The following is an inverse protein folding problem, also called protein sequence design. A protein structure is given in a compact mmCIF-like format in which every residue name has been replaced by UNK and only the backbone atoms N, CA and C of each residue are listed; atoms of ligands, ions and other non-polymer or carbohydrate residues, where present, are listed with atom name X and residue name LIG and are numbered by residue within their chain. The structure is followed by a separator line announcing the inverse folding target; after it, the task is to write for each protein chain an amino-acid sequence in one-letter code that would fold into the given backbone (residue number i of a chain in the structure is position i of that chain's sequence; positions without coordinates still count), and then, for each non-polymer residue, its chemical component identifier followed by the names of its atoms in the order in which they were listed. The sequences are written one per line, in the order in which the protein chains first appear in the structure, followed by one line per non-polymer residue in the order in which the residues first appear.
data_IF_317816636154
#
_entry.id   IF_317816636154
#
_cell.length_a   1.000
_cell.length_b   1.000
_cell.length_c   1.000
_cell.angle_alpha   90.00
_cell.angle_beta   90.00
_cell.angle_gamma   90.00
#
_symmetry.space_group_name_H-M   'P 1'
#
loop_
_entity.id
_entity.type
_entity.pdbx_description
1 polymer ?
#
# COMPACT_ATOMS: atom_id res chain seq x y z
N UNK A 1 8.95 1.23 -9.78
CA UNK A 1 7.64 1.58 -9.53
C UNK A 1 7.96 2.99 -10.64
N UNK A 2 6.69 3.40 -11.54
CA UNK A 2 6.23 4.22 -12.10
C UNK A 2 5.56 5.30 -11.55
N UNK A 3 5.81 6.58 -11.76
CA UNK A 3 5.10 8.08 -11.37
C UNK A 3 4.73 8.68 -12.49
N UNK A 4 3.35 8.69 -12.49
CA UNK A 4 2.35 9.47 -13.39
C UNK A 4 1.65 11.08 -12.15
N UNK A 5 1.90 11.97 -13.30
CA UNK A 5 1.18 13.15 -12.88
C UNK A 5 0.04 13.93 -13.87
N UNK A 6 -0.46 14.43 -14.01
CA UNK A 6 -1.81 15.01 -14.89
C UNK A 6 -0.86 16.12 -15.65
N UNK A 7 -1.17 15.96 -16.68
CA UNK A 7 -0.45 16.90 -17.68
C UNK A 7 -0.57 18.34 -17.60
N UNK A 8 -1.90 19.32 -16.50
CA UNK A 8 -1.83 20.27 -16.44
C UNK A 8 -1.35 20.71 -15.21
N UNK A 9 -0.56 19.12 -14.19
CA UNK A 9 0.45 19.88 -13.49
C UNK A 9 -0.59 19.99 -11.75
N UNK A 10 0.06 20.94 -11.33
CA UNK A 10 -0.49 21.29 -9.68
C UNK A 10 -2.03 21.14 -9.38
N UNK A 11 -2.43 20.51 -8.56
CA UNK A 11 -3.30 20.46 -8.08
C UNK A 11 -4.18 19.25 -8.09
N UNK A 12 -4.19 18.13 -9.14
CA UNK A 12 -4.37 16.81 -9.48
C UNK A 12 -3.34 15.68 -8.80
N UNK A 13 -4.63 14.59 -8.61
CA UNK A 13 -3.72 13.60 -7.95
C UNK A 13 -2.42 12.84 -8.63
N UNK A 14 -1.60 12.16 -8.23
CA UNK A 14 -0.76 11.52 -9.00
C UNK A 14 -0.73 10.34 -8.57
N UNK A 15 -0.13 8.85 -9.41
CA UNK A 15 -0.43 7.63 -9.54
C UNK A 15 0.90 7.43 -9.24
N UNK A 16 1.32 6.38 -8.74
CA UNK A 16 2.37 5.36 -8.56
C UNK A 16 1.57 4.03 -8.69
N UNK A 17 2.79 3.15 -10.26
CA UNK A 17 2.21 1.97 -9.95
C UNK A 17 3.77 1.21 -10.09
N UNK A 18 3.30 0.45 -8.60
CA UNK A 18 4.50 -0.62 -8.32
C UNK A 18 4.82 -1.89 -9.48
N UNK A 19 6.18 -1.88 -9.61
CA UNK A 19 6.06 -3.57 -10.38
C UNK A 19 6.56 -4.59 -9.48
N UNK A 20 6.58 -6.06 -9.93
CA UNK A 20 7.04 -6.57 -9.33
C UNK A 20 8.20 -6.83 -10.64
N UNK A 21 9.46 -7.10 -9.72
CA UNK A 21 10.88 -7.65 -10.41
C UNK A 21 10.78 -9.01 -10.89
N UNK A 22 10.15 -10.16 -11.81
CA UNK A 22 10.00 -11.32 -12.19
C UNK A 22 11.33 -12.10 -12.10
N UNK A 23 12.39 -11.35 -12.63
CA UNK A 23 13.44 -11.64 -12.94
C UNK A 23 14.50 -11.60 -11.55
N UNK A 24 13.64 -11.57 -10.41
CA UNK A 24 14.52 -11.43 -8.91
C UNK A 24 13.52 -12.05 -8.17
N UNK A 25 12.52 -12.72 -8.40
CA UNK A 25 12.03 -13.66 -7.71
C UNK A 25 12.38 -15.21 -8.07
N UNK A 26 11.73 -16.00 -7.17
CA UNK A 26 12.11 -17.57 -6.99
C UNK A 26 11.64 -18.26 -8.53
N UNK A 27 11.36 -19.19 -9.01
CA UNK A 27 10.90 -20.04 -10.13
C UNK A 27 9.08 -20.39 -9.51
N UNK A 28 9.00 -20.65 -8.10
CA UNK A 28 7.81 -21.01 -8.35
C UNK A 28 7.05 -19.78 -8.09
N UNK A 29 7.42 -18.38 -7.51
CA UNK A 29 6.78 -17.13 -7.52
C UNK A 29 6.13 -16.84 -8.86
N UNK A 30 7.51 -16.91 -9.84
CA UNK A 30 7.07 -16.82 -11.32
C UNK A 30 5.96 -17.44 -11.70
N UNK A 31 6.38 -18.90 -11.69
CA UNK A 31 4.90 -19.61 -12.18
C UNK A 31 3.44 -19.47 -11.67
N UNK A 32 3.88 -19.34 -10.34
CA UNK A 32 2.10 -18.72 -10.16
C UNK A 32 1.62 -17.40 -10.61
N UNK A 33 2.74 -16.47 -10.69
CA UNK A 33 2.34 -14.96 -11.69
C UNK A 33 1.72 -15.43 -13.16
N UNK A 34 2.87 -16.28 -14.03
CA UNK A 34 2.45 -16.92 -15.02
C UNK A 34 0.76 -17.37 -15.20
N UNK A 35 0.63 -18.50 -14.38
CA UNK A 35 -0.73 -18.85 -14.03
C UNK A 35 -1.74 -17.80 -14.18
N UNK A 36 -1.86 -17.13 -12.94
CA UNK A 36 -2.82 -15.89 -13.00
C UNK A 36 -2.61 -15.02 -14.36
N UNK A 37 -1.81 -14.92 -15.20
CA UNK A 37 -1.35 -14.05 -16.18
C UNK A 37 -2.73 -14.96 -17.61
N UNK A 38 -2.35 -15.97 -17.45
CA UNK A 38 -3.21 -16.96 -18.28
C UNK A 38 -4.94 -17.00 -17.80
N UNK A 39 -4.81 -16.65 -16.91
CA UNK A 39 -6.70 -16.52 -16.23
C UNK A 39 -7.33 -14.97 -16.46
N UNK A 40 -6.16 -14.19 -17.03
CA UNK A 40 -6.83 -12.98 -17.13
C UNK A 40 -7.46 -12.70 -18.40
N UNK A 41 -9.11 -12.01 -18.58
CA UNK A 41 -9.20 -12.29 -19.85
C UNK A 41 -8.73 -10.83 -20.48
N UNK A 42 -7.75 -10.69 -20.77
CA UNK A 42 -7.01 -9.06 -21.61
C UNK A 42 -8.33 -8.71 -22.35
N UNK A 43 -8.84 -9.35 -23.11
CA UNK A 43 -9.71 -9.00 -24.59
C UNK A 43 -10.80 -7.74 -23.97
N UNK A 44 -11.52 -8.61 -22.85
CA UNK A 44 -12.48 -7.57 -22.30
C UNK A 44 -12.58 -7.11 -21.25
N UNK A 45 -10.89 -6.17 -20.99
CA UNK A 45 -10.57 -5.07 -19.84
C UNK A 45 -10.92 -3.96 -20.44
N UNK A 46 -11.48 -3.08 -19.98
CA UNK A 46 -11.40 -1.49 -20.18
C UNK A 46 -10.55 -1.03 -19.18
N UNK A 47 -9.47 -0.25 -19.41
CA UNK A 47 -8.08 0.17 -18.64
C UNK A 47 -8.55 1.06 -18.23
N UNK A 48 -9.63 2.45 -18.42
CA UNK A 48 -10.28 3.28 -17.41
C UNK A 48 -10.96 2.92 -15.97
N UNK A 49 -11.41 1.02 -16.51
CA UNK A 49 -12.09 0.87 -14.77
C UNK A 49 -11.18 -0.56 -14.39
N UNK A 50 -9.96 -0.52 -14.59
CA UNK A 50 -9.26 -1.73 -14.57
C UNK A 50 -9.18 -1.87 -13.38
N UNK A 51 -8.73 -0.49 -12.02
CA UNK A 51 -8.83 -0.26 -10.55
C UNK A 51 -9.37 -0.76 -9.99
N UNK A 52 -11.29 -0.98 -10.75
CA UNK A 52 -12.41 -1.34 -10.16
C UNK A 52 -12.45 -2.66 -10.43
N UNK A 53 -11.75 -3.54 -10.99
CA UNK A 53 -12.11 -5.26 -11.24
C UNK A 53 -11.49 -5.47 -10.39
N UNK A 54 -10.53 -5.50 -8.89
CA UNK A 54 -10.20 -6.61 -8.29
C UNK A 54 -9.30 -7.52 -8.80
N UNK A 55 -9.48 -8.78 -8.01
CA UNK A 55 -8.97 -9.97 -8.68
C UNK A 55 -9.96 -10.31 -9.64
N UNK A 56 -9.12 -11.15 -10.59
CA UNK A 56 -9.98 -11.76 -11.40
C UNK A 56 -9.10 -12.90 -11.73
N UNK A 57 -8.89 -13.67 -10.95
CA UNK A 57 -8.37 -15.23 -10.64
C UNK A 57 -8.91 -15.83 -9.29
N UNK A 58 -9.00 -16.78 -9.75
CA UNK A 58 -8.87 -18.01 -8.37
C UNK A 58 -7.82 -17.61 -7.02
N UNK A 59 -7.87 -17.81 -5.33
CA UNK A 59 -7.01 -17.66 -4.75
C UNK A 59 -6.70 -19.39 -4.48
N UNK A 60 -5.87 -19.58 -4.31
CA UNK A 60 -5.52 -21.10 -3.41
C UNK A 60 -4.53 -20.88 -2.70
N UNK A 61 -4.73 -21.20 -1.25
CA UNK A 61 -4.09 -20.77 0.46
C UNK A 61 -2.77 -20.85 0.25
N UNK A 62 -2.43 -21.82 -0.34
CA UNK A 62 -0.63 -22.95 -0.62
C UNK A 62 -0.27 -21.80 -0.90
N UNK A 63 -0.58 -21.64 -2.49
CA UNK A 63 0.12 -20.04 -3.45
C UNK A 63 -0.29 -18.70 -2.20
N UNK A 64 -1.00 -18.34 -1.42
CA UNK A 64 -0.89 -17.07 -1.08
C UNK A 64 0.34 -17.25 0.17
N UNK A 65 0.13 -18.35 0.90
CA UNK A 65 1.23 -19.06 1.99
C UNK A 65 2.61 -18.82 1.38
N UNK A 66 2.81 -18.92 0.65
CA UNK A 66 4.58 -19.41 0.10
C UNK A 66 4.50 -17.39 -0.45
N UNK A 67 3.82 -17.04 -1.08
CA UNK A 67 3.90 -15.51 -1.87
C UNK A 67 4.10 -14.45 -0.53
N UNK A 68 3.56 -14.96 0.24
CA UNK A 68 4.01 -13.88 2.05
C UNK A 68 5.06 -14.33 2.41
N UNK A 69 5.91 -15.30 1.85
CA UNK A 69 7.35 -15.55 2.74
C UNK A 69 8.19 -14.94 1.99
N UNK A 70 7.69 -14.78 0.89
CA UNK A 70 9.04 -14.49 0.27
C UNK A 70 8.79 -12.95 -0.67
N UNK A 71 7.59 -12.45 -0.50
CA UNK A 71 7.24 -11.01 -0.78
C UNK A 71 5.61 -10.90 -0.27
N UNK A 72 5.83 -9.82 0.38
CA UNK A 72 4.35 -9.34 1.29
C UNK A 72 3.77 -8.63 0.11
N UNK A 73 4.48 -7.87 -0.87
CA UNK A 73 3.98 -7.14 -2.06
C UNK A 73 3.05 -8.13 -2.60
N UNK A 74 3.78 -9.39 -3.14
CA UNK A 74 3.70 -10.13 -4.05
C UNK A 74 2.29 -10.72 -3.67
N UNK A 75 2.46 -11.11 -2.30
CA UNK A 75 1.20 -11.92 -1.52
C UNK A 75 -0.75 -10.80 -1.75
N UNK A 76 -0.05 -9.18 -1.35
CA UNK A 76 -1.28 -8.82 -1.50
C UNK A 76 -1.35 -8.50 -2.86
N UNK A 77 -1.07 -8.48 -3.96
CA UNK A 77 -1.39 -8.73 -5.07
C UNK A 77 -1.93 -9.83 -5.41
N UNK A 78 -1.65 -10.73 -5.15
CA UNK A 78 -2.12 -11.62 -5.39
C UNK A 78 -3.94 -12.19 -4.86
N UNK A 79 -4.09 -11.61 -3.64
CA UNK A 79 -5.11 -11.22 -3.08
C UNK A 79 -6.00 -10.11 -3.97
N UNK A 80 -5.58 -9.32 -3.98
CA UNK A 80 -6.78 -8.17 -4.26
C UNK A 80 -6.38 -7.65 -5.37
N UNK A 81 -5.42 -7.95 -6.27
CA UNK A 81 -5.51 -8.17 -7.67
C UNK A 81 -5.37 -6.26 -8.21
N UNK A 82 -6.41 -5.65 -9.36
CA UNK A 82 -6.41 -4.68 -9.62
C UNK A 82 -6.67 -3.17 -9.37
N UNK A 83 -6.24 -3.36 -7.65
CA UNK A 83 -7.15 -2.13 -6.88
C UNK A 83 -5.96 -1.42 -6.43
N UNK A 84 -6.75 -0.27 -5.73
CA UNK A 84 -4.96 0.40 -4.80
C UNK A 84 -5.14 -0.08 -3.72
N UNK A 85 -3.78 0.06 -3.35
CA UNK A 85 -2.81 -0.66 -2.29
C UNK A 85 -3.55 0.69 -1.13
N UNK A 86 -3.74 1.67 -1.39
CA UNK A 86 -3.62 2.85 -0.56
C UNK A 86 -3.95 4.20 -1.37
N UNK A 87 -4.39 5.25 -0.32
CA UNK A 87 -4.65 6.95 -1.00
C UNK A 87 -4.17 7.08 -0.02
N UNK A 88 -3.15 8.28 -1.15
CA UNK A 88 -2.02 9.42 0.44
C UNK A 88 -2.70 10.76 -0.03
N UNK A 89 -3.40 11.24 1.08
CA UNK A 89 -3.55 12.65 1.56
C UNK A 89 -2.67 13.35 1.90
N UNK A 90 -2.72 14.63 0.90
CA UNK A 90 -1.79 15.64 0.91
C UNK A 90 -1.74 16.84 2.07
N UNK A 91 -1.16 16.52 2.97
CA UNK A 91 -1.76 17.14 3.96
C UNK A 91 -1.83 18.67 4.07
N UNK A 92 -0.56 19.30 2.96
CA UNK A 92 -0.46 20.77 3.13
C UNK A 92 -1.73 21.56 2.32
N UNK A 93 -2.70 20.58 1.95
CA UNK A 93 -3.85 21.06 1.27
C UNK A 93 -5.11 21.31 2.16
N UNK A 94 -4.81 20.20 3.55
CA UNK A 94 -5.57 20.48 4.91
C UNK A 94 -5.71 22.07 5.72
N UNK A 95 -6.28 22.96 5.11
CA UNK A 95 -6.34 23.99 5.90
C UNK A 95 -6.75 24.00 6.93
N UNK A 96 -7.30 23.26 7.41
CA UNK A 96 -7.69 22.77 8.64
C UNK A 96 -6.62 22.50 9.86
N UNK A 97 -5.54 21.44 9.68
CA UNK A 97 -4.74 21.27 9.98
C UNK A 97 -2.72 21.69 9.81
N UNK A 98 -2.51 22.39 11.19
CA UNK A 98 -1.65 22.61 10.59
C UNK A 98 0.05 21.88 11.12
N UNK A 99 -0.33 20.88 11.60
CA UNK A 99 0.85 19.82 11.38
C UNK A 99 0.41 17.95 10.92
N UNK A 100 1.19 17.52 10.95
CA UNK A 100 1.06 15.91 10.60
C UNK A 100 0.44 15.37 12.23
N UNK A 101 0.69 15.42 12.89
CA UNK A 101 0.35 15.22 14.48
C UNK A 101 -1.10 16.13 14.83
N UNK A 102 -1.45 16.91 14.17
CA UNK A 102 -2.99 16.73 14.17
C UNK A 102 -3.93 16.11 13.62
N UNK A 103 -3.32 15.75 12.12
CA UNK A 103 -3.85 15.08 11.49
C UNK A 103 -3.84 13.54 12.01
N UNK A 104 -2.86 12.92 12.52
CA UNK A 104 -3.05 11.78 13.51
C UNK A 104 -3.65 11.57 14.69
N UNK A 105 -3.81 12.57 15.34
CA UNK A 105 -5.02 13.06 16.31
C UNK A 105 -6.14 13.05 15.93
N UNK A 106 -6.98 13.67 15.13
CA UNK A 106 -8.12 13.28 14.30
C UNK A 106 -8.72 12.28 13.77
N UNK A 107 -7.29 11.60 13.04
CA UNK A 107 -8.03 10.30 12.57
C UNK A 107 -8.00 9.15 14.05
N UNK A 108 -7.06 9.09 14.84
CA UNK A 108 -7.46 8.82 16.19
C UNK A 108 -8.76 9.01 16.86
N UNK A 109 -9.15 9.90 17.08
CA UNK A 109 -10.55 10.63 17.90
C UNK A 109 -11.62 10.13 16.81
N UNK A 110 -11.07 9.72 15.36
CA UNK A 110 -13.00 9.36 14.74
C UNK A 110 -12.31 7.76 14.68
N UNK A 111 -11.42 6.63 15.61
CA UNK A 111 -11.67 5.80 16.13
C UNK A 111 -11.24 4.77 15.20
N UNK A 112 -9.84 5.39 14.12
CA UNK A 112 -8.48 4.91 13.63
C UNK A 112 -7.51 4.70 14.14
N UNK A 113 -6.69 3.49 13.84
CA UNK A 113 -5.61 2.74 14.49
C UNK A 113 -4.60 3.39 13.62
N UNK A 114 -3.58 4.36 13.58
CA UNK A 114 -2.56 4.64 13.28
C UNK A 114 -1.36 3.18 13.16
N UNK A 115 -0.54 3.39 12.07
CA UNK A 115 1.00 1.81 12.05
C UNK A 115 1.59 2.92 13.03
N UNK A 116 1.60 2.64 13.78
CA UNK A 116 2.89 2.54 15.20
C UNK A 116 4.03 2.35 15.09
N UNK A 117 4.31 0.87 14.17
CA UNK A 117 6.03 0.24 13.74
C UNK A 117 6.93 1.73 13.14
N UNK A 118 7.70 1.75 14.98
CA UNK A 118 9.28 2.63 14.68
C UNK A 118 8.29 3.86 14.52
N UNK A 119 7.09 4.27 15.05
CA UNK A 119 6.25 5.57 15.37
C UNK A 119 5.52 5.94 14.30
N UNK A 120 4.38 6.55 15.00
CA UNK A 120 3.27 6.97 13.96
C UNK A 120 3.74 7.94 12.89
N UNK A 121 4.70 8.61 12.90
CA UNK A 121 5.25 9.85 12.07
C UNK A 121 6.73 9.51 11.60
N UNK A 122 6.89 8.82 10.11
CA UNK A 122 8.47 8.25 9.85
C UNK A 122 8.49 9.99 8.92
N UNK A 123 10.22 9.97 8.96
CA UNK A 123 10.26 11.46 7.91
C UNK A 123 10.39 12.16 9.40
N UNK A 124 11.36 13.53 8.53
CA UNK A 124 11.54 14.50 9.66
C UNK A 124 10.87 15.97 8.46
N UNK A 125 11.31 17.22 9.59
CA UNK A 125 10.99 18.45 8.55
C UNK A 125 12.38 18.17 7.72
N UNK A 126 13.42 18.14 8.47
CA UNK A 126 14.94 17.96 7.85
C UNK A 126 14.92 17.25 6.40
N UNK A 127 14.23 15.98 6.59
CA UNK A 127 14.12 15.04 5.57
C UNK A 127 13.36 15.77 4.62
N UNK A 128 12.36 16.79 4.61
CA UNK A 128 11.33 17.70 3.36
C UNK A 128 10.45 16.42 3.66
N UNK A 129 9.81 15.41 4.49
CA UNK A 129 8.89 14.78 4.28
C UNK A 129 8.86 14.17 5.40
N UNK A 130 7.46 14.09 6.10
CA UNK A 130 6.69 13.37 7.04
C UNK A 130 5.39 12.70 6.69
N UNK A 131 5.39 11.49 7.07
CA UNK A 131 4.62 10.52 7.04
C UNK A 131 3.58 9.99 7.78
N UNK A 132 2.37 9.53 8.07
CA UNK A 132 2.06 8.25 8.63
C UNK A 132 0.67 7.82 8.11
N UNK A 133 0.11 6.75 8.64
CA UNK A 133 -0.38 6.08 7.72
C UNK A 133 -1.92 5.11 8.57
N UNK A 134 -2.60 4.92 8.36
CA UNK A 134 -3.97 3.91 9.63
C UNK A 134 -3.22 2.73 9.39
N UNK A 135 -3.43 1.72 10.38
CA UNK A 135 -3.89 0.46 9.73
C UNK A 135 -4.40 0.09 8.43
N UNK A 136 -4.27 -1.07 8.46
CA UNK A 136 -5.06 -1.78 7.06
C UNK A 136 -5.66 -2.51 8.18
N UNK A 137 -7.01 -2.61 7.65
CA UNK A 137 -8.09 -3.51 8.20
C UNK A 137 -8.17 -4.86 7.55
N UNK A 138 -7.98 -5.75 8.98
CA UNK A 138 -8.03 -7.40 8.03
C UNK A 138 -9.87 -7.36 7.93
N UNK A 139 -9.88 -7.72 6.30
CA UNK A 139 -10.34 -8.40 5.78
C UNK A 139 -11.12 -10.30 5.31
N UNK A 140 -11.97 -10.78 5.90
CA UNK A 140 -11.93 -12.04 5.49
C UNK A 140 -11.95 -12.36 3.79
N UNK A 141 -11.09 -13.45 3.43
CA UNK A 141 -10.94 -13.58 2.05
C UNK A 141 -11.12 -15.13 1.40
N UNK A 142 -11.79 -15.38 1.06
CA UNK A 142 -12.11 -16.31 0.70
C UNK A 142 -10.88 -17.29 -0.21
N UNK A 143 -10.60 -18.30 0.11
CA UNK A 143 -9.78 -19.57 -0.83
C UNK A 143 -10.42 -20.36 -0.83
N UNK A 144 -9.67 -21.29 -2.00
CA UNK A 144 -10.40 -22.57 -2.49
C UNK A 144 -10.80 -23.22 -1.15
N UNK A 145 -10.24 -23.28 -0.51
CA UNK A 145 -10.06 -24.70 0.88
C UNK A 145 -10.17 -24.08 2.36
N UNK A 146 -10.10 -22.50 2.27
CA UNK A 146 -10.58 -21.76 3.52
C UNK A 146 -10.80 -20.50 3.35
N UNK A 147 -11.51 -19.84 4.64
CA UNK A 147 -11.30 -18.01 4.70
C UNK A 147 -9.98 -17.97 5.35
N UNK A 148 -9.43 -17.00 5.31
CA UNK A 148 -8.68 -16.06 6.29
C UNK A 148 -8.85 -14.67 6.18
N UNK A 149 -8.73 -14.46 7.39
CA UNK A 149 -8.27 -12.81 7.61
C UNK A 149 -6.81 -12.23 6.97
N UNK A 150 -7.26 -11.14 5.82
CA UNK A 150 -6.07 -10.60 4.99
C UNK A 150 -5.54 -8.73 5.46
N UNK A 151 -4.92 -8.17 5.32
CA UNK A 151 -4.40 -7.22 5.81
C UNK A 151 -4.82 -6.15 4.08
N UNK A 152 -5.74 -5.28 4.07
CA UNK A 152 -6.52 -4.72 3.30
C UNK A 152 -5.98 -3.46 2.78
N UNK A 153 -6.15 -2.34 2.59
CA UNK A 153 -5.57 -1.37 2.01
C UNK A 153 -5.97 -0.20 3.25
N UNK A 154 -5.05 0.78 2.79
CA UNK A 154 -5.24 1.62 4.15
C UNK A 154 -4.79 3.32 3.64
N UNK A 155 -4.75 4.51 4.44
CA UNK A 155 -4.71 5.82 4.10
C UNK A 155 -3.30 6.14 4.46
N UNK A 156 -3.07 6.80 3.69
CA UNK A 156 -1.38 7.28 3.99
C UNK A 156 -1.51 9.06 4.56
N UNK A 157 -1.11 9.73 5.06
CA UNK A 157 -0.97 11.11 4.91
C UNK A 157 0.57 11.31 4.45
N UNK A 158 0.61 12.54 4.22
CA UNK A 158 1.76 12.60 3.97
C UNK A 158 1.81 14.56 4.03
N UNK A 159 3.03 14.64 4.63
CA UNK A 159 3.25 16.22 4.76
C UNK A 159 4.59 16.50 4.19
N UNK A 160 4.99 17.61 3.30
CA UNK A 160 5.84 17.78 2.29
C UNK A 160 6.39 19.32 2.29
N UNK A 161 7.73 19.34 2.64
CA UNK A 161 8.76 20.59 3.06
C UNK A 161 9.10 21.25 1.75
N UNK A 162 9.62 22.55 1.68
CA UNK A 162 9.91 22.88 0.87
C UNK A 162 11.21 22.87 0.43
N UNK A 163 12.54 22.97 -0.31
CA UNK A 163 13.31 22.90 -0.79
C UNK A 163 14.11 24.50 -0.86
N UNK A 164 15.42 24.93 -0.88
CA UNK A 164 16.15 26.12 -0.67
C UNK A 164 15.48 26.61 -2.33
N UNK A 165 14.99 25.92 -3.37
CA UNK A 165 14.55 26.57 -4.38
C UNK A 165 13.08 26.95 -4.25
N UNK A 166 12.09 26.22 -3.26
CA UNK A 166 10.94 27.01 -2.86
C UNK A 166 10.12 26.18 -3.43
N UNK A 167 10.56 25.32 -3.85
CA UNK A 167 9.75 23.78 -4.53
C UNK A 167 9.31 23.28 -3.54
N UNK A 168 7.76 22.93 -3.25
CA UNK A 168 7.68 21.48 -2.35
C UNK A 168 8.85 20.07 -2.93
N UNK A 169 9.71 19.41 -2.05
CA UNK A 169 10.08 18.12 -2.15
C UNK A 169 9.17 17.07 -2.82
N UNK A 170 9.18 16.46 -3.71
CA UNK A 170 8.93 15.56 -4.56
C UNK A 170 8.83 14.17 -4.47
N UNK A 171 10.39 14.15 -3.69
CA UNK A 171 10.61 12.64 -3.59
C UNK A 171 10.14 11.87 -2.62
N UNK A 172 10.67 10.63 -1.82
CA UNK A 172 10.85 9.45 -0.87
C UNK A 172 11.66 9.32 0.04
N UNK A 173 11.14 8.84 1.17
CA UNK A 173 11.99 8.26 1.75
C UNK A 173 12.03 6.67 1.61
N UNK A 174 13.32 6.36 1.16
CA UNK A 174 13.98 4.75 0.96
C UNK A 174 13.41 4.28 1.81
N UNK A 175 13.74 4.66 3.39
CA UNK A 175 13.92 3.14 4.21
C UNK A 175 12.67 3.81 4.90
N UNK A 176 11.01 4.09 3.97
CA UNK A 176 9.79 4.14 4.44
C UNK A 176 9.20 3.10 3.61
N UNK A 177 9.82 3.19 2.41
CA UNK A 177 9.12 1.97 1.50
C UNK A 177 9.65 0.48 2.01
N UNK A 178 10.88 0.48 2.45
CA UNK A 178 10.78 -0.97 2.80
C UNK A 178 10.16 -1.22 4.16
N UNK A 179 9.59 -0.08 4.75
CA UNK A 179 9.38 -0.97 6.60
C UNK A 179 7.64 -0.23 6.04
N UNK A 180 6.93 0.00 4.82
CA UNK A 180 5.26 0.04 4.10
C UNK A 180 4.58 -1.18 4.40
N UNK A 181 5.30 -2.21 3.75
CA UNK A 181 4.83 -3.22 4.03
C UNK A 181 5.16 -4.42 4.92
N UNK A 182 6.37 -4.06 5.85
CA UNK A 182 6.33 -4.66 7.15
C UNK A 182 4.92 -4.37 8.62
N UNK A 183 4.69 -2.64 7.85
CA UNK A 183 3.67 -2.28 8.89
C UNK A 183 2.08 -2.37 8.46
N UNK A 184 2.01 -3.06 7.66
CA UNK A 184 0.43 -4.40 6.99
C UNK A 184 0.49 -5.46 7.77
N UNK A 185 1.94 -5.76 8.28
CA UNK A 185 1.66 -7.08 8.97
C UNK A 185 1.16 -6.52 10.63
N UNK A 186 0.13 -7.23 11.02
CA UNK A 186 -0.37 -7.34 12.08
C UNK A 186 0.48 -8.32 13.05
N UNK A 187 1.11 -7.21 13.91
CA UNK A 187 2.58 -7.31 14.85
C UNK A 187 2.32 -8.98 15.73
N UNK A 188 3.82 -9.33 15.18
CA UNK A 188 4.12 -11.05 15.57
C UNK A 188 3.30 -10.76 17.19
N UNK A 189 3.36 -9.84 17.93
CA UNK A 189 2.46 -9.66 19.47
C UNK A 189 1.02 -10.18 19.13
N UNK A 190 0.47 -10.27 18.39
CA UNK A 190 -0.92 -10.96 18.34
C UNK A 190 -0.63 -12.31 18.09
N UNK A 191 0.49 -13.00 17.42
CA UNK A 191 0.20 -14.66 16.86
C UNK A 191 0.87 -14.85 18.54
N UNK A 192 1.37 -14.43 19.26
CA UNK A 192 1.34 -14.58 20.78
C UNK A 192 0.11 -15.38 21.32
N UNK A 193 -0.87 -14.75 21.37
CA UNK A 193 -2.21 -15.11 22.37
C UNK A 193 -2.83 -15.67 21.74
N UNK A 194 -2.67 -16.69 20.39
CA UNK A 194 -3.67 -17.39 19.74
C UNK A 194 -3.12 -19.07 19.78
N UNK A 195 -2.10 -19.44 20.91
CA UNK A 195 -1.96 -20.92 21.38
C UNK A 195 -2.93 -21.22 22.53
#
# INVERSE_FOLDING_TARGET
AHHYEHPEGKGYPKIFISELLLEQCSERLRAIVAKILDEIPYKDIDLNTLLLKGRLWDLDYEDYDFLQKESEYASWMYVYGFCANHFTVFVNYLKTFKSLQEVNDFVKANGYKLNDSGGEIKGTPEQLLEQSSTLADLVPIVFRDKIKNIPSCYYEFARRYEKPDGELYQGFIAASADKIFESTNVSLAEKAHSK
#
